data_IF_286548363033
#
_entry.id   IF_286548363033
#
_cell.length_a   1.000
_cell.length_b   1.000
_cell.length_c   1.000
_cell.angle_alpha   90.00
_cell.angle_beta   90.00
_cell.angle_gamma   90.00
#
_symmetry.space_group_name_H-M   'P 1'
#
loop_
_entity.id
_entity.type
_entity.pdbx_description
1 polymer ?
#
# COMPACT_ATOMS: atom_id res chain seq x y z
N UNK A 1 -5.39 -2.86 31.29
CA UNK A 1 -4.22 -2.94 30.63
C UNK A 1 -3.89 -0.98 29.99
N UNK A 2 -2.25 -1.00 30.57
CA UNK A 2 -2.07 -0.20 30.01
C UNK A 2 -1.37 0.43 28.49
N UNK A 3 -1.79 1.06 27.56
CA UNK A 3 -0.86 0.70 25.96
C UNK A 3 -0.27 1.92 26.36
N UNK A 4 1.30 1.60 25.74
CA UNK A 4 2.15 2.59 25.49
C UNK A 4 2.35 3.46 24.34
N UNK A 5 2.57 4.80 24.44
CA UNK A 5 2.68 5.24 23.01
C UNK A 5 3.60 4.56 21.73
N UNK A 6 3.64 4.52 20.86
CA UNK A 6 4.30 4.27 19.57
C UNK A 6 5.19 5.16 19.73
N UNK A 7 6.95 4.79 20.12
CA UNK A 7 7.77 5.68 20.17
C UNK A 7 8.13 6.22 18.81
N UNK A 8 8.29 5.63 17.67
CA UNK A 8 8.81 5.84 15.98
C UNK A 8 7.52 7.12 15.72
N UNK A 9 6.56 6.31 15.78
CA UNK A 9 5.23 7.77 15.17
C UNK A 9 5.05 9.13 16.32
N UNK A 10 5.67 9.13 17.60
CA UNK A 10 5.53 9.83 18.70
C UNK A 10 6.66 11.23 18.06
N UNK A 11 8.17 10.60 17.29
CA UNK A 11 8.94 10.89 16.38
C UNK A 11 9.03 11.91 15.37
N UNK A 12 8.14 10.82 14.38
CA UNK A 12 8.12 11.29 12.81
C UNK A 12 6.52 12.69 13.33
N UNK A 13 5.71 12.82 14.43
CA UNK A 13 4.57 13.52 14.41
C UNK A 13 5.72 14.57 15.26
N UNK A 14 6.78 15.07 15.64
CA UNK A 14 7.48 15.78 15.43
C UNK A 14 8.24 16.46 14.84
N UNK A 15 9.17 15.69 14.12
CA UNK A 15 9.65 16.05 12.75
C UNK A 15 9.64 16.00 10.72
N UNK A 16 8.71 14.95 11.17
CA UNK A 16 8.39 14.92 9.98
C UNK A 16 8.42 15.94 8.76
N UNK A 17 7.61 17.01 8.79
CA UNK A 17 7.29 17.79 8.19
C UNK A 17 7.72 19.49 8.84
N UNK A 18 9.24 18.98 9.61
CA UNK A 18 9.23 19.77 10.62
C UNK A 18 10.82 20.43 9.87
N UNK A 19 11.80 19.66 9.09
CA UNK A 19 12.73 19.31 9.38
C UNK A 19 13.43 19.64 8.19
N UNK A 20 14.66 20.06 7.34
CA UNK A 20 15.14 20.13 5.86
C UNK A 20 15.13 19.01 5.23
N UNK A 21 16.05 17.98 5.94
CA UNK A 21 16.11 16.57 5.53
C UNK A 21 15.47 15.41 6.31
N UNK A 22 14.81 14.65 5.55
CA UNK A 22 14.21 13.48 6.46
C UNK A 22 14.48 12.48 6.16
N UNK A 23 15.83 12.17 6.57
CA UNK A 23 16.77 10.94 6.35
C UNK A 23 16.21 9.34 7.37
N UNK A 24 15.09 9.29 7.71
CA UNK A 24 14.74 8.59 9.01
C UNK A 24 13.82 7.48 8.28
N UNK A 25 12.77 7.73 7.41
CA UNK A 25 12.09 7.00 6.58
C UNK A 25 12.47 6.17 6.30
N UNK A 26 11.68 4.94 6.38
CA UNK A 26 12.29 3.26 5.12
C UNK A 26 11.42 2.99 4.25
N UNK A 27 10.73 3.83 4.05
CA UNK A 27 9.41 4.08 2.46
C UNK A 27 10.52 3.96 1.20
N UNK A 28 10.05 4.02 0.18
CA UNK A 28 10.51 4.52 -1.60
C UNK A 28 10.20 5.64 -1.41
N UNK A 29 10.27 6.28 -2.18
CA UNK A 29 9.77 7.94 -3.32
C UNK A 29 8.24 7.25 -3.23
N UNK A 30 6.99 8.19 -3.29
CA UNK A 30 5.87 8.16 -3.15
C UNK A 30 5.54 8.21 -5.19
N UNK A 31 4.57 7.55 -5.87
CA UNK A 31 3.98 8.13 -6.90
C UNK A 31 2.69 8.65 -6.88
N UNK A 32 2.99 9.30 -8.00
CA UNK A 32 1.43 9.89 -8.34
C UNK A 32 0.51 8.83 -8.68
N UNK A 33 -0.90 9.10 -8.91
CA UNK A 33 -1.93 7.83 -9.34
C UNK A 33 -1.59 7.83 -11.19
N UNK A 34 -1.11 8.84 -11.42
CA UNK A 34 -0.74 9.41 -13.08
C UNK A 34 0.32 8.20 -13.52
N UNK A 35 1.59 8.67 -12.36
CA UNK A 35 2.69 7.72 -13.10
C UNK A 35 2.55 6.06 -12.34
N UNK A 36 1.91 6.39 -11.32
CA UNK A 36 1.43 4.46 -11.55
C UNK A 36 0.64 3.86 -12.61
N UNK A 37 -0.80 4.84 -13.13
CA UNK A 37 -1.61 4.28 -14.02
C UNK A 37 -0.45 4.26 -15.78
N UNK A 38 0.70 5.09 -15.66
CA UNK A 38 1.00 5.22 -16.85
C UNK A 38 2.46 3.61 -17.01
N UNK A 39 2.32 3.28 -15.79
CA UNK A 39 2.79 1.66 -15.97
C UNK A 39 2.56 0.64 -16.73
N UNK A 40 1.08 0.66 -16.92
CA UNK A 40 0.37 -0.26 -17.81
C UNK A 40 -0.77 0.11 -18.28
N UNK A 41 -0.95 -0.03 -20.00
CA UNK A 41 -1.66 0.53 -20.46
C UNK A 41 -3.09 -0.06 -20.59
N UNK A 42 -3.85 0.86 -20.66
CA UNK A 42 -5.32 0.66 -20.64
C UNK A 42 -5.60 0.91 -19.29
N UNK A 43 -4.11 1.14 -18.09
CA UNK A 43 -5.04 1.37 -16.61
C UNK A 43 -6.05 2.19 -16.04
N UNK A 44 -5.26 3.35 -17.22
CA UNK A 44 -6.57 4.37 -16.40
C UNK A 44 -8.15 4.49 -17.01
N UNK A 45 -8.19 3.90 -17.70
CA UNK A 45 -10.13 3.84 -18.26
C UNK A 45 -10.31 2.39 -16.97
N UNK A 46 -9.83 1.08 -16.77
CA UNK A 46 -9.77 0.83 -15.79
C UNK A 46 -9.96 1.12 -14.39
N UNK A 47 -9.46 1.99 -13.75
CA UNK A 47 -9.52 2.91 -12.88
C UNK A 47 -10.64 3.62 -13.11
N UNK A 48 -11.58 4.33 -13.58
CA UNK A 48 -12.04 5.22 -13.59
C UNK A 48 -12.85 4.11 -13.26
N UNK A 49 -13.15 3.22 -14.60
CA UNK A 49 -14.68 2.64 -14.29
C UNK A 49 -15.03 1.53 -13.40
N UNK A 50 -13.60 1.69 -12.15
CA UNK A 50 -13.46 0.74 -10.91
C UNK A 50 -14.89 0.71 -10.05
N UNK A 51 -15.37 -0.23 -9.65
CA UNK A 51 -17.11 -0.43 -8.98
C UNK A 51 -16.61 0.34 -7.37
N UNK A 52 -16.64 1.31 -6.32
CA UNK A 52 -16.61 1.39 -5.26
C UNK A 52 -17.72 0.86 -4.44
N UNK A 53 -17.66 -0.61 -4.38
CA UNK A 53 -18.51 -1.33 -3.96
C UNK A 53 -18.08 -2.60 -2.97
N UNK A 54 -18.70 -3.54 -2.19
CA UNK A 54 -17.96 -4.70 -1.07
C UNK A 54 -17.51 -5.70 -1.96
N UNK A 55 -16.53 -5.80 -1.28
CA UNK A 55 -15.65 -7.09 -2.16
C UNK A 55 -15.56 -8.07 -1.19
N UNK A 56 -14.95 -9.30 -1.46
CA UNK A 56 -14.76 -10.41 -0.07
C UNK A 56 -13.90 -10.03 0.98
N UNK A 57 -14.31 -9.84 2.24
CA UNK A 57 -13.70 -9.71 3.38
C UNK A 57 -12.50 -9.94 3.51
N UNK A 58 -12.15 -10.86 3.19
CA UNK A 58 -10.43 -11.56 2.36
C UNK A 58 -9.36 -10.92 1.50
N UNK A 59 -10.51 -9.81 0.84
CA UNK A 59 -9.57 -9.14 -0.79
C UNK A 59 -10.15 -9.93 -1.97
N UNK A 60 -9.85 -9.32 -2.48
CA UNK A 60 -10.28 -9.60 -4.10
C UNK A 60 -9.47 -10.63 -4.21
N UNK A 61 -10.28 -11.98 -5.09
CA UNK A 61 -9.58 -12.81 -5.37
C UNK A 61 -8.67 -12.96 -6.99
N UNK A 62 -8.35 -11.99 -7.17
CA UNK A 62 -7.39 -11.42 -8.33
C UNK A 62 -6.31 -10.95 -8.11
N UNK A 63 -6.41 -10.19 -6.60
CA UNK A 63 -5.19 -9.67 -6.15
C UNK A 63 -4.58 -10.57 -5.22
N UNK A 64 -5.34 -11.35 -4.91
CA UNK A 64 -4.72 -12.88 -4.21
C UNK A 64 -3.81 -13.32 -4.40
N UNK A 65 -4.10 -13.64 -6.01
CA UNK A 65 -3.65 -14.63 -6.62
C UNK A 65 -1.79 -13.51 -7.37
N UNK A 66 -2.39 -12.52 -7.35
CA UNK A 66 -1.49 -11.87 -7.73
C UNK A 66 -0.04 -11.85 -7.15
N UNK A 67 -0.74 -11.51 -5.74
CA UNK A 67 0.32 -11.68 -4.70
C UNK A 67 0.89 -12.82 -4.04
N UNK A 68 0.39 -13.84 -4.38
CA UNK A 68 1.12 -15.38 -3.95
C UNK A 68 2.49 -15.74 -5.28
N UNK A 69 1.79 -15.11 -6.19
CA UNK A 69 2.89 -15.06 -7.49
C UNK A 69 4.52 -14.50 -7.12
N UNK A 70 4.28 -13.45 -6.03
CA UNK A 70 5.44 -13.12 -5.56
C UNK A 70 6.25 -13.66 -4.01
N UNK A 71 5.80 -14.80 -4.00
CA UNK A 71 6.49 -15.60 -3.36
C UNK A 71 6.42 -17.22 -4.26
N UNK A 72 7.57 -18.14 -3.61
CA UNK A 72 7.41 -19.08 -4.18
C UNK A 72 6.59 -20.38 -3.80
N UNK A 73 6.02 -20.11 -2.16
CA UNK A 73 5.38 -21.29 -1.95
C UNK A 73 4.03 -20.49 -1.17
N UNK A 74 3.53 -19.67 -1.51
CA UNK A 74 2.21 -19.02 -0.96
C UNK A 74 1.30 -19.56 -2.15
N UNK A 75 0.05 -19.96 -1.15
CA UNK A 75 -1.19 -19.98 -2.06
C UNK A 75 -2.18 -18.57 -2.01
N UNK A 76 -3.12 -18.61 -3.22
CA UNK A 76 -3.96 -17.36 -2.45
C UNK A 76 -4.97 -17.31 -1.22
N UNK A 77 -5.20 -18.44 -1.17
CA UNK A 77 -5.86 -19.02 0.45
C UNK A 77 -4.97 -18.31 1.49
N UNK A 78 -3.69 -18.30 1.50
CA UNK A 78 -3.21 -18.00 2.35
C UNK A 78 -2.53 -16.39 2.62
N UNK A 79 -3.28 -15.42 1.37
CA UNK A 79 -3.15 -14.28 1.34
C UNK A 79 -4.55 -13.69 2.13
N UNK A 80 -3.99 -12.79 3.46
CA UNK A 80 -5.60 -12.10 4.00
C UNK A 80 -5.46 -10.20 3.55
#
# INVERSE_FOLDING_TARGET
>A
MKINPFKLERYFAKYEFNVKYLLASSDCESLSIEDLLALKDGAELRFKEHWLGYTESQGSPALREEISRIYESLSPDQVL
#
